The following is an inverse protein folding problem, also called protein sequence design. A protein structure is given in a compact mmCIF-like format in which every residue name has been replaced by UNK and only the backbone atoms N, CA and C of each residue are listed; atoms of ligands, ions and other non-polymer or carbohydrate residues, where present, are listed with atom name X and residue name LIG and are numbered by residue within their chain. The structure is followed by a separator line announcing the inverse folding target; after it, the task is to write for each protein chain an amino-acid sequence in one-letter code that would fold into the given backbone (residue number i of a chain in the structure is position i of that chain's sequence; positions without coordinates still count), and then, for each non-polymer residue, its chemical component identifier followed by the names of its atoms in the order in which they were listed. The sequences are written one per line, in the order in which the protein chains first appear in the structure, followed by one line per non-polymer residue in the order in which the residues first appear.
data_IF_313613945075
#
_entry.id   IF_313613945075
#
_cell.length_a   1.000
_cell.length_b   1.000
_cell.length_c   1.000
_cell.angle_alpha   90.00
_cell.angle_beta   90.00
_cell.angle_gamma   90.00
#
_symmetry.space_group_name_H-M   'P 1'
#
loop_
_entity.id
_entity.type
_entity.pdbx_description
1 polymer ?
#
# COMPACT_ATOMS: atom_id res chain seq x y z
N UNK A 1 2.77 8.33 11.72
CA UNK A 1 3.40 9.52 10.36
C UNK A 1 3.50 8.24 9.49
N UNK A 2 3.61 7.24 8.99
CA UNK A 2 3.63 6.49 7.53
C UNK A 2 2.53 6.33 6.94
N UNK A 3 1.35 5.86 7.79
CA UNK A 3 -0.22 5.96 7.22
C UNK A 3 -0.68 7.58 6.49
N UNK A 4 -0.11 8.77 7.42
CA UNK A 4 -0.28 10.13 6.48
C UNK A 4 0.44 10.14 5.64
N UNK A 5 1.47 9.77 5.24
CA UNK A 5 2.25 10.40 4.20
C UNK A 5 1.72 8.88 2.87
N UNK A 6 1.96 7.81 3.22
CA UNK A 6 1.43 7.02 2.34
C UNK A 6 -0.28 7.57 1.93
N UNK A 7 -1.23 8.21 3.08
CA UNK A 7 -2.54 8.83 2.37
C UNK A 7 -2.17 10.23 1.35
N UNK A 8 -1.16 10.88 1.55
CA UNK A 8 -0.54 12.01 1.02
C UNK A 8 -0.66 11.75 -0.08
N UNK A 9 0.21 10.65 -0.23
CA UNK A 9 1.21 9.84 -2.18
C UNK A 9 0.07 9.50 -2.67
N UNK A 10 -1.15 8.39 -2.47
CA UNK A 10 -1.94 8.12 -2.85
C UNK A 10 -3.07 9.08 -3.26
N UNK A 11 -3.11 10.05 -2.82
CA UNK A 11 -4.28 11.36 -3.22
C UNK A 11 -3.19 12.23 -3.95
N UNK A 12 -2.03 12.62 -4.09
CA UNK A 12 -1.01 13.00 -5.46
C UNK A 12 -1.21 12.32 -6.34
N UNK A 13 -0.67 11.38 -6.02
CA UNK A 13 -0.32 10.50 -7.47
C UNK A 13 -1.85 10.23 -8.54
N UNK A 14 -2.78 10.34 -7.63
CA UNK A 14 -4.24 9.77 -8.31
C UNK A 14 -4.69 11.10 -9.01
N UNK A 15 -4.26 12.15 -8.56
CA UNK A 15 -4.50 13.40 -9.46
C UNK A 15 -3.42 13.59 -10.89
N UNK A 16 -2.20 13.52 -10.18
CA UNK A 16 -1.42 13.13 -11.50
C UNK A 16 -1.20 12.31 -12.53
N UNK A 17 -1.68 11.12 -12.18
CA UNK A 17 -2.19 10.16 -12.85
C UNK A 17 -3.03 10.35 -13.93
N UNK A 18 -4.19 11.18 -13.75
CA UNK A 18 -5.49 11.47 -14.93
C UNK A 18 -4.69 12.14 -15.83
N UNK A 19 -3.74 13.16 -16.23
CA UNK A 19 -2.80 13.77 -16.85
C UNK A 19 -1.50 12.54 -17.78
N UNK A 20 -2.25 12.49 -18.74
CA UNK A 20 -1.31 10.98 -19.31
C UNK A 20 -0.10 11.87 -19.40
N UNK A 21 0.04 13.32 -19.62
CA UNK A 21 1.42 13.93 -19.60
C UNK A 21 2.35 14.11 -18.39
N UNK A 22 1.47 14.11 -17.41
CA UNK A 22 2.33 14.04 -16.02
C UNK A 22 2.48 12.54 -15.72
N UNK A 23 2.36 11.94 -16.37
CA UNK A 23 2.81 10.36 -15.82
C UNK A 23 4.42 10.11 -16.56
N UNK A 24 4.51 10.84 -17.41
CA UNK A 24 6.25 10.69 -18.17
C UNK A 24 6.83 11.69 -17.69
N UNK A 25 6.72 12.60 -16.77
CA UNK A 25 7.62 13.40 -15.65
C UNK A 25 8.72 12.98 -14.81
N UNK A 26 9.67 12.65 -14.68
CA UNK A 26 10.62 12.38 -13.68
C UNK A 26 10.18 12.66 -11.85
N UNK A 27 9.38 14.04 -11.82
CA UNK A 27 8.87 13.83 -10.24
C UNK A 27 7.26 13.13 -10.01
N UNK A 28 6.91 12.35 -11.15
CA UNK A 28 5.59 11.51 -11.03
C UNK A 28 6.16 10.25 -10.47
N UNK A 29 7.72 10.16 -11.38
CA UNK A 29 8.19 8.77 -11.14
C UNK A 29 8.84 8.56 -9.82
N UNK A 30 9.43 9.74 -9.38
CA UNK A 30 9.97 9.76 -8.18
C UNK A 30 9.01 9.53 -7.20
N UNK A 31 7.92 10.25 -6.94
CA UNK A 31 6.65 10.33 -6.01
C UNK A 31 6.12 8.59 -5.94
N UNK A 32 5.87 8.05 -7.36
CA UNK A 32 5.29 6.77 -7.09
C UNK A 32 6.74 6.16 -6.17
N UNK A 33 7.82 5.89 -6.84
CA UNK A 33 9.28 4.80 -6.42
C UNK A 33 9.26 4.88 -5.00
N UNK A 34 8.96 6.03 -4.36
CA UNK A 34 8.88 6.58 -2.86
C UNK A 34 7.47 6.25 -2.27
N UNK A 35 6.29 6.06 -3.23
CA UNK A 35 5.29 5.67 -2.56
C UNK A 35 5.39 4.00 -2.33
N UNK A 36 6.00 3.54 -3.22
CA UNK A 36 5.92 1.77 -3.54
C UNK A 36 7.21 1.19 -2.29
N UNK A 37 8.04 2.39 -1.92
CA UNK A 37 8.92 2.08 -1.17
C UNK A 37 8.40 2.26 0.32
N UNK A 38 7.78 3.05 0.30
CA UNK A 38 7.30 3.29 1.63
C UNK A 38 5.98 2.54 2.21
N UNK A 39 5.46 1.92 1.19
CA UNK A 39 4.49 1.18 1.23
C UNK A 39 4.51 -0.39 1.68
N UNK A 40 5.61 -0.72 0.88
CA UNK A 40 6.09 -1.81 1.64
C UNK A 40 7.17 -2.07 2.56
N UNK A 41 7.79 -1.09 2.88
CA UNK A 41 8.01 -1.09 4.42
C UNK A 41 6.95 -1.14 5.60
N UNK A 42 6.19 -0.62 5.20
CA UNK A 42 4.89 -0.15 6.04
C UNK A 42 4.37 -1.67 6.30
N UNK A 43 3.90 -1.83 5.50
CA UNK A 43 3.30 -3.65 5.65
C UNK A 43 4.15 -4.25 5.87
N UNK A 44 5.32 -3.80 6.21
CA UNK A 44 6.53 -4.98 6.16
C UNK A 44 6.66 -4.59 7.52
N UNK A 45 6.30 -3.65 8.29
CA UNK A 45 6.49 -2.91 10.02
C UNK A 45 5.51 -3.86 10.50
N UNK A 46 3.93 -3.34 9.97
CA UNK A 46 2.76 -3.64 10.71
C UNK A 46 2.57 -5.35 10.79
N UNK A 47 2.97 -5.90 9.66
CA UNK A 47 3.05 -7.24 10.04
C UNK A 47 3.94 -8.18 10.95
N UNK A 48 4.93 -7.66 10.52
CA UNK A 48 6.16 -8.29 11.79
C UNK A 48 5.82 -7.66 12.72
N UNK A 49 5.54 -6.53 13.35
CA UNK A 49 5.74 -5.86 14.79
C UNK A 49 5.18 -5.93 15.62
N UNK A 50 3.62 -5.36 14.88
CA UNK A 50 2.23 -5.77 15.39
C UNK A 50 0.62 -6.96 14.78
N UNK A 51 1.39 -7.52 13.67
CA UNK A 51 0.34 -8.87 13.68
C UNK A 51 0.96 -9.86 14.76
N UNK A 52 2.16 -9.99 14.36
CA UNK A 52 3.79 -10.82 15.77
C UNK A 52 3.44 -11.30 16.71
N UNK A 53 2.77 -10.38 17.39
CA UNK A 53 2.38 -10.86 18.92
C UNK A 53 1.10 -10.85 18.76
N UNK A 54 -0.03 -10.55 18.34
CA UNK A 54 -1.39 -10.59 17.95
C UNK A 54 -1.60 -12.30 17.99
N UNK A 55 -1.07 -12.81 16.66
CA UNK A 55 -0.80 -14.06 16.41
C UNK A 55 -0.20 -15.07 17.60
N UNK A 56 0.40 -14.50 18.65
CA UNK A 56 0.54 -15.68 20.00
C UNK A 56 -0.63 -15.70 20.73
N UNK A 57 -1.25 -14.50 20.90
CA UNK A 57 -2.88 -14.83 21.80
C UNK A 57 -3.31 -15.83 21.46
N UNK A 58 -3.79 -16.14 22.78
CA UNK A 58 -4.35 -17.76 23.32
C UNK A 58 -6.21 -17.66 22.62
N UNK A 59 -6.63 -15.96 22.24
CA UNK A 59 -7.67 -15.60 22.82
C UNK A 59 -7.92 -15.55 20.82
N UNK A 60 -8.78 -16.13 19.89
CA UNK A 60 -9.17 -16.38 19.12
C UNK A 60 -9.38 -15.53 18.44
N UNK A 61 -10.49 -14.36 18.49
CA UNK A 61 -10.69 -12.98 18.23
C UNK A 61 -9.77 -12.08 17.70
N UNK A 62 -8.28 -12.06 18.52
CA UNK A 62 -7.46 -11.59 18.72
C UNK A 62 -6.53 -12.01 17.59
N UNK A 63 -6.56 -13.20 16.96
CA UNK A 63 -5.43 -14.24 16.63
C UNK A 63 -6.18 -13.94 15.02
N UNK A 64 -7.79 -14.35 14.73
CA UNK A 64 -8.77 -13.68 13.66
C UNK A 64 -8.08 -12.41 12.82
N UNK A 65 -8.03 -11.55 13.96
CA UNK A 65 -7.81 -9.93 13.10
C UNK A 65 -6.41 -10.30 12.72
N UNK A 66 -5.47 -10.33 13.93
CA UNK A 66 -4.13 -10.42 12.76
C UNK A 66 -3.92 -11.19 11.69
N UNK A 67 -4.56 -12.73 11.28
CA UNK A 67 -4.66 -13.23 10.13
C UNK A 67 -5.45 -12.61 8.75
N UNK A 68 -6.56 -11.83 9.41
CA UNK A 68 -7.36 -11.25 8.07
C UNK A 68 -6.50 -9.93 7.46
N UNK A 69 -5.36 -9.57 8.48
CA UNK A 69 -4.39 -8.16 8.14
C UNK A 69 -3.52 -9.03 7.37
N UNK A 70 -2.66 -9.89 7.83
CA UNK A 70 -1.76 -10.91 7.07
C UNK A 70 -2.04 -11.10 5.80
N UNK A 71 -3.39 -11.56 5.77
CA UNK A 71 -4.21 -11.99 4.31
C UNK A 71 -4.09 -10.98 3.36
N UNK A 72 -4.56 -9.75 3.75
CA UNK A 72 -4.67 -8.26 3.03
C UNK A 72 -3.36 -7.50 2.37
N UNK A 73 -2.33 -7.94 3.60
CA UNK A 73 -1.07 -7.99 3.37
C UNK A 73 -0.42 -8.40 1.80
N UNK A 74 -0.67 -9.61 1.91
CA UNK A 74 -0.26 -10.60 0.82
C UNK A 74 -1.13 -9.94 -0.47
N UNK A 75 -2.35 -9.98 -0.38
CA UNK A 75 -3.53 -9.54 -1.68
C UNK A 75 -2.57 -8.11 -2.50
N UNK A 76 -2.22 -7.17 -0.91
CA UNK A 76 -1.54 -6.15 -1.55
C UNK A 76 -0.57 -6.03 -2.66
N UNK A 77 0.16 -6.64 -1.44
CA UNK A 77 2.03 -7.29 -2.34
C UNK A 77 2.05 -7.65 -3.69
N UNK A 78 0.56 -8.65 -3.23
CA UNK A 78 0.31 -8.74 -4.90
C UNK A 78 -0.14 -8.64 -5.93
N UNK A 79 -1.06 -7.43 -5.86
CA UNK A 79 -1.25 -6.64 -6.85
C UNK A 79 -0.38 -5.70 -7.09
N UNK A 80 0.61 -5.18 -5.99
CA UNK A 80 1.76 -3.96 -6.15
C UNK A 80 2.61 -4.73 -7.05
N UNK A 81 3.09 -5.87 -7.09
CA UNK A 81 3.99 -6.81 -7.76
C UNK A 81 3.77 -6.57 -9.14
N UNK A 82 2.05 -7.20 -9.63
CA UNK A 82 1.82 -7.21 -10.92
C UNK A 82 1.51 -5.87 -11.44
N UNK A 83 1.12 -4.80 -10.69
CA UNK A 83 1.20 -3.33 -10.92
C UNK A 83 2.65 -3.26 -11.93
N UNK A 84 3.71 -3.33 -10.97
CA UNK A 84 5.10 -3.05 -11.23
C UNK A 84 5.58 -3.36 -12.27
N UNK A 85 5.36 -4.41 -12.26
CA UNK A 85 5.88 -6.04 -13.64
C UNK A 85 5.00 -5.24 -15.15
N UNK A 86 3.56 -4.97 -14.69
CA UNK A 86 3.39 -3.73 -15.97
C UNK A 86 3.48 -2.72 -16.43
N UNK A 87 3.90 -1.90 -15.28
CA UNK A 87 3.73 -0.14 -15.77
C UNK A 87 5.46 0.36 -15.32
N UNK A 88 6.03 -1.05 -14.76
CA UNK A 88 7.66 -0.29 -14.58
C UNK A 88 8.34 -1.14 -15.12
N UNK A 89 9.31 -0.16 -15.92
CA UNK A 89 10.24 -0.62 -16.52
C UNK A 89 11.00 -1.24 -15.55
N UNK A 90 11.56 -2.39 -16.43
CA UNK A 90 12.91 -3.26 -15.31
C UNK A 90 14.21 -3.15 -15.28
N UNK A 91 14.15 -2.06 -16.74
CA UNK A 91 15.96 -1.67 -16.60
C UNK A 91 16.32 0.08 -16.20
N UNK A 92 15.05 0.89 -16.72
CA UNK A 92 15.46 2.39 -16.15
C UNK A 92 14.50 2.81 -15.58
N UNK A 93 14.37 2.93 -14.39
CA UNK A 93 13.48 3.38 -13.36
C UNK A 93 12.87 5.10 -13.53
N UNK A 94 13.27 5.31 -14.81
CA UNK A 94 13.13 7.41 -15.38
C UNK A 94 11.73 7.05 -15.33
N UNK A 95 11.29 6.33 -15.98
CA UNK A 95 9.52 6.58 -16.46
C UNK A 95 8.78 5.50 -16.37
N UNK A 96 7.59 6.03 -16.35
CA UNK A 96 6.36 4.55 -15.90
C UNK A 96 5.93 4.19 -17.59
N UNK A 97 5.79 2.88 -18.27
CA UNK A 97 5.42 2.10 -19.15
C UNK A 97 4.13 2.07 -19.59
N UNK A 98 3.14 3.39 -20.15
CA UNK A 98 1.76 3.27 -19.99
C UNK A 98 1.67 3.22 -21.09
N UNK A 99 1.13 2.21 -21.85
CA UNK A 99 1.09 1.94 -23.09
C UNK A 99 -0.78 2.29 -23.33
N UNK A 100 -1.32 2.20 -22.16
CA UNK A 100 -2.86 1.89 -22.40
C UNK A 100 -3.17 3.24 -21.06
N UNK A 101 -3.75 4.32 -21.46
CA UNK A 101 -4.15 5.41 -19.58
C UNK A 101 -4.95 4.91 -19.02
N UNK A 102 -6.12 4.23 -19.91
CA UNK A 102 -7.34 3.88 -19.37
C UNK A 102 -7.31 2.68 -18.20
N UNK A 103 -6.52 2.05 -18.66
CA UNK A 103 -6.10 0.50 -17.72
C UNK A 103 -5.34 0.83 -17.03
N UNK A 104 -4.45 1.97 -17.39
CA UNK A 104 -3.40 2.02 -15.74
C UNK A 104 -3.79 2.83 -14.81
N UNK A 105 -5.02 3.78 -15.11
CA UNK A 105 -5.73 4.66 -13.94
C UNK A 105 -6.59 3.75 -13.11
N UNK A 106 -7.33 2.13 -13.92
CA UNK A 106 -8.11 1.62 -13.01
C UNK A 106 -7.61 0.57 -12.37
N UNK A 107 -5.73 0.21 -13.03
CA UNK A 107 -5.17 -0.95 -11.77
C UNK A 107 -4.44 0.47 -10.43
N UNK A 108 -4.23 1.44 -11.17
CA UNK A 108 -4.39 2.54 -9.89
C UNK A 108 -4.78 2.63 -9.29
N UNK A 109 -6.15 2.55 -9.19
CA UNK A 109 -7.38 3.04 -8.82
C UNK A 109 -7.48 2.06 -7.67
N UNK A 110 -7.55 0.32 -8.22
CA UNK A 110 -7.74 -0.51 -7.51
C UNK A 110 -6.69 -0.58 -6.35
N UNK A 111 -5.44 -0.17 -6.62
CA UNK A 111 -4.16 -0.60 -5.83
C UNK A 111 -4.52 0.64 -4.33
N UNK A 112 -4.70 2.01 -4.42
CA UNK A 112 -5.24 3.05 -4.21
C UNK A 112 -6.07 2.76 -3.10
N UNK A 113 -7.33 1.89 -3.81
CA UNK A 113 -8.48 1.86 -2.64
C UNK A 113 -8.19 0.91 -1.33
N UNK A 114 -7.34 -0.04 -2.28
CA UNK A 114 -7.09 -1.69 -1.06
C UNK A 114 -6.34 -0.72 0.04
N UNK A 115 -5.09 0.22 -0.42
CA UNK A 115 -4.11 0.58 0.62
C UNK A 115 -4.33 1.50 1.70
N UNK A 116 -5.81 2.69 1.22
CA UNK A 116 -6.25 3.40 1.80
C UNK A 116 -7.57 2.31 2.73
N UNK A 117 -7.94 1.49 2.03
CA UNK A 117 -8.93 0.74 3.18
C UNK A 117 -7.96 0.45 4.48
N UNK A 118 -7.14 -0.90 4.33
CA UNK A 118 -5.50 -1.16 4.91
C UNK A 118 -5.51 -0.04 6.18
N UNK A 119 -5.33 1.15 5.65
CA UNK A 119 -4.92 2.49 6.36
C UNK A 119 -6.27 2.60 7.49
N UNK A 120 -7.24 2.16 7.02
CA UNK A 120 -8.86 2.82 7.81
C UNK A 120 -8.81 1.51 8.70
N UNK A 121 -8.29 0.55 7.99
CA UNK A 121 -8.77 -0.96 9.32
C UNK A 121 -7.78 -0.52 10.20
N UNK A 122 -6.67 -0.13 9.69
CA UNK A 122 -5.58 -0.43 10.96
C UNK A 122 -5.81 1.06 11.67
N UNK A 123 -6.13 2.23 11.70
CA UNK A 123 -6.94 2.88 12.34
C UNK A 123 -7.63 2.53 13.68
N UNK A 124 -8.60 2.10 13.20
CA UNK A 124 -9.80 1.51 13.63
C UNK A 124 -10.17 0.07 14.56
N UNK A 125 -9.58 -0.95 13.60
CA UNK A 125 -8.95 -2.39 14.13
C UNK A 125 -8.02 -2.07 15.02
N UNK A 126 -6.56 -2.68 14.31
CA UNK A 126 -5.61 -3.22 14.80
C UNK A 126 -5.10 -2.63 15.51
N UNK A 127 -4.92 -0.42 15.83
CA UNK A 127 -3.80 0.05 16.98
C UNK A 127 -4.77 0.04 17.94
N UNK A 128 -6.33 0.08 17.75
CA UNK A 128 -6.91 0.08 19.60
C UNK A 128 -7.08 -1.14 19.81
N UNK A 129 -7.15 -2.27 19.17
CA UNK A 129 -6.64 -3.92 19.63
C UNK A 129 -4.81 -4.01 20.29
N UNK A 130 -3.70 -3.32 19.22
CA UNK A 130 -2.73 -3.27 20.37
C UNK A 130 -2.34 -2.66 21.12
N UNK A 131 -2.73 -1.44 21.74
CA UNK A 131 -2.93 -0.83 22.58
C UNK A 131 -3.63 -1.43 24.05
N UNK A 132 -4.73 -1.70 23.40
CA UNK A 132 -5.41 -2.68 25.01
C UNK A 132 -4.49 -3.68 25.59
N UNK A 133 -3.42 -4.63 24.86
CA UNK A 133 -2.87 -5.46 24.92
C UNK A 133 -1.16 -5.15 25.58
N UNK A 134 -1.45 -4.39 25.54
CA UNK A 134 -0.02 -3.25 25.91
C UNK A 134 -0.42 -2.77 27.49
N UNK A 135 -1.54 -2.66 27.92
CA UNK A 135 -1.70 -2.11 29.32
C UNK A 135 -1.68 -3.27 30.10
#
# INVERSE_FOLDING_TARGET
EQNHRITELSNVLSYLFKDRSMCDTGSCCDLFYSYVDLLKKHIEVVDREMCGDLLKSPDKKINNVARNFMSGSMEIKRILKDFTRRWCPTKKKDNLHINEHARFLQDTEQLFEMVLQRILDETEHLYPLVRSLNK
#
